data_IF_136232977066
#
_entry.id   IF_136232977066
#
_cell.length_a   1.000
_cell.length_b   1.000
_cell.length_c   1.000
_cell.angle_alpha   90.00
_cell.angle_beta   90.00
_cell.angle_gamma   90.00
#
_symmetry.space_group_name_H-M   'P 1'
#
loop_
_entity.id
_entity.type
_entity.pdbx_description
1 polymer ?
#
# COMPACT_ATOMS: atom_id res chain seq x y z
N UNK A 1 5.47 12.59 -1.25
CA UNK A 1 7.00 12.52 -1.80
C UNK A 1 7.19 11.22 -2.88
N UNK A 2 7.62 10.47 -1.62
CA UNK A 2 8.01 8.85 -2.08
C UNK A 2 7.34 8.32 -3.39
N UNK A 3 5.61 8.82 -3.54
CA UNK A 3 4.87 7.99 -4.83
C UNK A 3 5.60 8.19 -6.10
N UNK A 4 5.88 9.92 -6.11
CA UNK A 4 6.74 10.95 -6.98
C UNK A 4 8.07 10.33 -7.48
N UNK A 5 8.67 9.92 -6.28
CA UNK A 5 10.12 9.58 -6.32
C UNK A 5 10.30 7.87 -6.85
N UNK A 6 8.92 7.23 -6.76
CA UNK A 6 8.89 5.84 -7.00
C UNK A 6 8.51 5.99 -8.54
N UNK A 7 7.98 7.33 -9.17
CA UNK A 7 7.30 6.96 -10.64
C UNK A 7 8.50 7.53 -11.02
N UNK A 8 9.47 8.36 -11.11
CA UNK A 8 11.03 8.71 -11.27
C UNK A 8 12.10 7.10 -11.70
N UNK A 9 11.42 6.68 -10.77
CA UNK A 9 12.75 5.50 -10.30
C UNK A 9 12.18 4.12 -10.94
N UNK A 10 10.27 4.00 -11.40
CA UNK A 10 9.71 3.49 -12.70
C UNK A 10 10.30 3.44 -13.50
N UNK A 11 9.77 4.83 -14.27
CA UNK A 11 10.30 5.73 -15.76
C UNK A 11 11.74 5.33 -16.14
N UNK A 12 12.82 5.41 -15.59
CA UNK A 12 14.07 5.01 -15.39
C UNK A 12 14.19 3.77 -15.95
N UNK A 13 13.52 3.30 -14.64
CA UNK A 13 13.77 1.09 -15.26
C UNK A 13 13.07 1.25 -16.20
N UNK A 14 11.58 1.77 -16.89
CA UNK A 14 10.77 1.29 -18.71
C UNK A 14 11.77 1.82 -19.39
N UNK A 15 12.32 3.04 -19.51
CA UNK A 15 13.63 3.28 -20.77
C UNK A 15 14.56 2.26 -21.20
N UNK A 16 15.07 1.30 -19.68
CA UNK A 16 16.51 0.70 -20.13
C UNK A 16 16.04 -0.93 -20.36
N UNK A 17 14.23 -0.64 -20.09
CA UNK A 17 13.58 -2.47 -20.31
C UNK A 17 13.28 -2.37 -21.24
N UNK A 18 12.91 -1.19 -22.48
CA UNK A 18 11.63 -1.19 -23.26
C UNK A 18 9.88 -1.30 -22.42
N UNK A 19 10.01 -1.10 -21.22
CA UNK A 19 8.87 -1.24 -20.90
C UNK A 19 7.98 0.29 -21.07
N UNK A 20 7.18 0.24 -21.70
CA UNK A 20 6.31 1.73 -22.14
C UNK A 20 4.75 1.41 -21.27
N UNK A 21 4.88 0.93 -20.40
CA UNK A 21 3.65 0.93 -19.35
C UNK A 21 3.92 0.44 -17.92
N UNK A 22 3.54 1.30 -17.18
CA UNK A 22 3.23 0.47 -15.46
C UNK A 22 1.68 0.81 -15.33
N UNK A 23 1.78 0.22 -14.51
CA UNK A 23 0.44 0.08 -13.43
C UNK A 23 0.75 0.62 -12.25
N UNK A 24 -0.13 2.03 -11.67
CA UNK A 24 0.29 2.45 -10.91
C UNK A 24 -0.92 2.57 -9.63
N UNK A 25 -0.33 2.44 -8.96
CA UNK A 25 -1.29 1.63 -7.82
C UNK A 25 -2.27 2.39 -7.89
N UNK A 26 -3.41 2.03 -7.55
CA UNK A 26 -4.89 2.99 -7.28
C UNK A 26 -5.71 1.37 -6.18
N UNK A 27 -6.25 2.34 -5.42
CA UNK A 27 -7.06 1.11 -4.63
C UNK A 27 -7.14 -0.52 -4.52
N UNK A 28 -6.82 -1.21 -3.35
CA UNK A 28 -7.47 -2.95 -3.40
C UNK A 28 -9.01 -2.28 -3.16
N UNK A 29 -9.87 -3.54 -4.17
CA UNK A 29 -11.89 -3.62 -4.25
C UNK A 29 -11.47 -3.98 -2.37
N UNK A 30 -12.08 -3.83 -1.91
CA UNK A 30 -13.33 -4.37 -0.60
C UNK A 30 -14.36 -5.20 -0.98
N UNK A 31 -14.51 -5.68 -0.66
CA UNK A 31 -15.77 -7.03 -0.53
C UNK A 31 -17.12 -6.27 -0.11
N UNK A 32 -17.59 -4.73 0.64
CA UNK A 32 -18.36 -4.47 1.58
C UNK A 32 -18.68 -3.15 0.61
N UNK A 33 -17.89 -2.77 -0.50
CA UNK A 33 -18.37 -1.69 -1.20
C UNK A 33 -18.13 -1.76 -2.89
N UNK A 34 -19.45 -1.36 -3.33
CA UNK A 34 -19.83 -1.38 -4.85
C UNK A 34 -18.29 -1.11 -5.71
N UNK A 35 -17.92 -2.25 -6.63
CA UNK A 35 -16.88 -1.54 -7.77
C UNK A 35 -16.98 0.43 -8.27
N UNK A 36 -18.03 0.66 -8.41
CA UNK A 36 -18.13 2.00 -8.85
C UNK A 36 -18.53 2.88 -8.21
N UNK A 37 -18.73 2.83 -6.53
CA UNK A 37 -18.21 3.82 -5.54
C UNK A 37 -16.90 4.02 -5.18
N UNK A 38 -15.99 2.09 -4.99
CA UNK A 38 -14.86 2.59 -5.16
C UNK A 38 -13.90 2.82 -6.01
N UNK A 39 -14.48 2.86 -7.32
CA UNK A 39 -14.08 3.56 -8.51
C UNK A 39 -14.37 5.21 -8.81
N UNK A 40 -15.12 5.59 -8.07
CA UNK A 40 -15.75 7.24 -7.66
C UNK A 40 -14.99 8.03 -6.53
N UNK A 41 -14.61 6.63 -5.53
CA UNK A 41 -13.73 7.10 -4.64
C UNK A 41 -12.36 7.41 -4.92
N UNK A 42 -12.25 6.40 -5.89
CA UNK A 42 -10.81 6.18 -7.16
C UNK A 42 -10.75 7.61 -7.47
N UNK A 43 -11.04 8.27 -8.39
CA UNK A 43 -11.53 9.47 -9.11
C UNK A 43 -10.90 10.86 -7.99
N UNK A 44 -12.35 10.95 -6.75
CA UNK A 44 -12.30 11.55 -6.08
C UNK A 44 -10.58 11.83 -5.40
N UNK A 45 -9.97 11.13 -4.58
CA UNK A 45 -8.47 10.92 -4.34
C UNK A 45 -7.62 11.27 -5.43
N UNK A 46 -7.80 11.26 -6.52
CA UNK A 46 -7.13 10.95 -7.86
C UNK A 46 -7.44 12.60 -8.37
N UNK A 47 -7.55 13.88 -7.47
CA UNK A 47 -8.01 14.91 -7.82
C UNK A 47 -6.51 16.10 -8.29
N UNK A 48 -6.62 16.23 -9.40
CA UNK A 48 -5.23 17.19 -10.30
C UNK A 48 -6.11 18.80 -9.63
N UNK A 49 -4.55 19.25 -9.14
CA UNK A 49 -4.70 20.81 -8.38
C UNK A 49 -5.04 20.91 -9.63
N UNK A 50 -6.11 22.03 -9.94
CA UNK A 50 -7.06 22.93 -10.52
C UNK A 50 -6.12 23.67 -11.72
N UNK A 51 -5.13 23.96 -11.33
CA UNK A 51 -3.81 25.01 -12.02
C UNK A 51 -3.10 23.02 -12.72
N UNK A 52 -2.62 22.08 -12.44
CA UNK A 52 -2.18 20.75 -12.78
C UNK A 52 -3.62 20.63 -13.94
N UNK A 53 -4.43 20.63 -13.79
CA UNK A 53 -5.41 19.85 -14.39
C UNK A 53 -5.28 20.62 -15.89
N UNK A 54 -5.86 22.08 -15.67
CA UNK A 54 -5.32 22.57 -17.31
C UNK A 54 -4.14 22.72 -17.95
N UNK A 55 -3.01 23.02 -17.14
CA UNK A 55 -2.02 22.36 -17.47
C UNK A 55 -1.47 21.20 -18.18
N UNK A 56 -1.92 20.23 -17.94
CA UNK A 56 -2.32 18.78 -18.91
C UNK A 56 -3.79 18.86 -19.69
N UNK A 57 -4.36 19.60 -19.50
CA UNK A 57 -5.63 19.42 -20.80
C UNK A 57 -5.07 19.87 -22.01
N UNK A 58 -4.18 21.09 -21.88
CA UNK A 58 -3.36 21.63 -22.79
C UNK A 58 -2.46 20.96 -23.65
N UNK A 59 -1.51 19.93 -23.48
CA UNK A 59 -0.72 19.00 -23.42
C UNK A 59 -1.33 17.76 -24.81
N UNK A 60 -2.76 17.71 -24.53
CA UNK A 60 -3.63 16.71 -24.96
C UNK A 60 -4.63 17.36 -25.83
N UNK A 61 -4.54 18.82 -26.45
CA UNK A 61 -5.43 19.43 -26.67
C UNK A 61 -7.28 19.12 -25.97
N UNK A 62 -7.53 19.20 -25.00
CA UNK A 62 -8.82 18.72 -24.37
C UNK A 62 -9.08 19.57 -23.55
N UNK A 63 -10.61 19.97 -23.46
CA UNK A 63 -10.62 20.93 -22.14
C UNK A 63 -11.05 20.27 -20.85
N UNK A 64 -10.68 21.23 -19.83
CA UNK A 64 -10.20 20.51 -18.35
C UNK A 64 -11.54 19.58 -17.85
N UNK A 65 -12.57 19.98 -18.58
CA UNK A 65 -13.19 18.74 -17.81
C UNK A 65 -13.69 17.36 -18.44
N UNK A 66 -12.99 17.66 -19.91
CA UNK A 66 -12.51 16.28 -20.45
C UNK A 66 -11.52 15.47 -20.29
N UNK A 67 -10.42 16.33 -19.67
CA UNK A 67 -9.07 15.61 -19.14
C UNK A 67 -9.95 14.24 -18.42
N UNK A 68 -10.47 14.27 -17.17
CA UNK A 68 -10.87 13.00 -16.61
C UNK A 68 -11.21 11.54 -17.08
N UNK A 69 -12.57 12.04 -18.74
CA UNK A 69 -12.69 10.75 -19.49
C UNK A 69 -11.65 10.36 -20.43
N UNK A 70 -10.21 10.97 -20.58
CA UNK A 70 -9.09 10.52 -20.77
C UNK A 70 -8.03 10.41 -20.36
N UNK A 71 -7.96 10.55 -18.89
CA UNK A 71 -7.30 9.65 -17.67
C UNK A 71 -7.84 8.15 -17.91
N UNK A 72 -9.31 7.91 -17.60
CA UNK A 72 -10.04 6.53 -17.62
C UNK A 72 -9.83 5.81 -18.37
N UNK A 73 -9.70 6.03 -19.82
CA UNK A 73 -9.56 5.25 -20.89
C UNK A 73 -8.15 5.29 -20.88
N UNK A 74 -7.50 5.93 -20.56
CA UNK A 74 -5.57 5.64 -20.72
C UNK A 74 -5.64 4.42 -19.16
N UNK A 75 -6.06 4.44 -18.51
CA UNK A 75 -6.29 4.01 -16.75
C UNK A 75 -6.92 2.52 -18.01
N UNK A 76 -8.30 2.27 -18.10
CA UNK A 76 -8.17 1.15 -18.90
C UNK A 76 -8.10 0.13 -20.20
N UNK A 77 -7.52 0.90 -21.28
CA UNK A 77 -6.50 0.77 -22.01
C UNK A 77 -4.91 0.19 -22.16
N UNK A 78 -4.68 1.35 -21.40
CA UNK A 78 -2.86 1.71 -21.70
C UNK A 78 -2.17 2.55 -22.65
N UNK A 79 -1.12 3.25 -22.33
CA UNK A 79 -0.27 4.40 -22.98
C UNK A 79 -0.69 3.48 -24.80
N UNK A 80 -0.28 1.96 -25.26
CA UNK A 80 -0.55 1.93 -27.05
C UNK A 80 -1.73 2.28 -27.41
N UNK A 81 -2.64 1.37 -26.55
CA UNK A 81 -3.78 1.35 -27.33
C UNK A 81 -4.55 2.92 -26.75
N UNK A 82 -4.60 3.72 -26.09
CA UNK A 82 -4.62 4.94 -25.81
C UNK A 82 -4.56 5.38 -27.24
N UNK A 83 -2.80 5.71 -27.79
CA UNK A 83 -2.77 5.99 -28.75
C UNK A 83 -3.71 6.10 -30.03
N UNK A 84 -3.78 4.58 -30.17
CA UNK A 84 -5.14 4.36 -31.17
C UNK A 84 -6.41 4.30 -31.06
N UNK A 85 -6.73 4.28 -29.84
CA UNK A 85 -8.26 5.08 -29.46
C UNK A 85 -8.39 6.49 -29.92
N UNK A 86 -7.29 7.33 -29.64
CA UNK A 86 -7.30 8.80 -29.16
C UNK A 86 -5.90 9.75 -30.22
N UNK A 87 -5.93 9.29 -31.63
CA UNK A 87 -4.41 9.61 -32.23
C UNK A 87 -4.45 11.01 -32.10
N UNK A 88 -5.62 11.93 -31.87
CA UNK A 88 -5.95 13.59 -32.09
C UNK A 88 -5.55 14.06 -30.80
N UNK A 89 -5.69 13.45 -29.69
CA UNK A 89 -5.08 13.84 -28.36
C UNK A 89 -3.76 13.15 -28.11
N UNK A 90 -3.25 11.84 -28.50
CA UNK A 90 -2.42 10.85 -27.98
C UNK A 90 -1.79 10.39 -29.06
N UNK A 91 -0.85 11.14 -30.03
CA UNK A 91 -0.91 10.76 -31.39
C UNK A 91 0.19 9.33 -31.30
N UNK A 92 0.93 9.40 -30.32
CA UNK A 92 1.86 7.90 -30.43
C UNK A 92 1.69 7.57 -28.83
N UNK A 93 2.43 6.14 -28.78
CA UNK A 93 2.93 5.57 -27.02
C UNK A 93 3.54 6.35 -26.25
N UNK A 94 4.35 6.82 -27.21
CA UNK A 94 5.52 8.52 -26.43
C UNK A 94 4.49 9.14 -25.77
N UNK A 95 3.61 9.95 -26.48
CA UNK A 95 2.92 10.96 -26.16
C UNK A 95 2.32 10.38 -25.26
N UNK A 96 1.71 8.85 -25.08
CA UNK A 96 0.38 8.70 -23.96
C UNK A 96 0.81 8.20 -22.91
N UNK A 97 2.45 7.80 -22.77
CA UNK A 97 3.58 7.73 -21.36
C UNK A 97 3.40 9.07 -21.20
N UNK A 98 4.09 10.43 -21.80
CA UNK A 98 4.49 11.34 -21.43
C UNK A 98 2.92 11.99 -20.66
N UNK A 99 1.73 11.64 -21.60
CA UNK A 99 0.59 12.43 -20.60
C UNK A 99 0.34 11.85 -19.15
N UNK A 100 0.83 10.21 -19.32
CA UNK A 100 0.30 9.77 -18.11
C UNK A 100 1.07 9.82 -16.76
N UNK A 101 2.67 10.27 -17.22
CA UNK A 101 3.19 11.22 -16.29
C UNK A 101 3.16 12.53 -15.97
N UNK A 102 2.45 13.14 -16.48
CA UNK A 102 2.01 14.57 -16.23
C UNK A 102 0.77 14.69 -15.33
N UNK A 103 -0.34 13.65 -15.70
CA UNK A 103 -1.55 13.11 -14.82
C UNK A 103 -0.51 12.93 -13.41
N UNK A 104 0.23 11.65 -12.96
CA UNK A 104 0.97 11.51 -12.24
C UNK A 104 1.88 12.34 -11.37
N UNK A 105 2.47 13.48 -12.15
CA UNK A 105 2.88 15.00 -11.32
C UNK A 105 2.35 15.86 -11.14
N UNK A 106 0.54 15.86 -11.86
CA UNK A 106 -0.09 16.64 -11.71
C UNK A 106 -1.09 16.40 -10.27
N UNK A 107 -0.84 14.93 -10.17
CA UNK A 107 -1.85 14.43 -9.40
C UNK A 107 -1.46 14.88 -7.40
N UNK A 108 -2.60 15.56 -6.73
CA UNK A 108 -2.65 15.69 -5.44
C UNK A 108 -3.10 14.69 -4.63
N UNK A 109 -1.79 13.30 -4.28
CA UNK A 109 -2.33 12.81 -3.26
C UNK A 109 -2.50 13.29 -2.44
N UNK A 110 -3.40 13.79 -2.26
CA UNK A 110 -3.96 13.94 -0.70
C UNK A 110 -4.07 12.60 -0.22
N UNK A 111 -3.04 11.76 0.31
CA UNK A 111 -2.68 11.28 1.34
C UNK A 111 -2.79 12.04 2.41
N UNK A 112 -4.19 12.19 3.03
CA UNK A 112 -4.71 12.69 3.97
C UNK A 112 -4.33 11.92 4.98
N UNK A 113 -2.92 11.87 5.66
CA UNK A 113 -2.36 11.20 7.12
C UNK A 113 -3.19 12.59 7.83
N UNK A 114 -4.49 11.82 8.15
CA UNK A 114 -5.28 11.67 8.81
C UNK A 114 -4.79 12.18 10.30
N UNK A 115 -4.28 12.96 11.04
CA UNK A 115 -3.71 12.93 12.05
C UNK A 115 -3.96 12.42 13.11
N UNK A 116 -3.39 10.98 13.90
CA UNK A 116 -4.17 10.47 14.60
C UNK A 116 -3.52 11.54 15.95
N UNK A 117 -4.94 11.84 16.12
CA UNK A 117 -5.15 12.84 17.76
C UNK A 117 -4.83 12.00 18.74
N UNK A 118 -4.83 10.79 19.15
CA UNK A 118 -4.09 9.76 20.12
C UNK A 118 -4.12 8.25 19.22
N UNK A 119 -2.89 7.74 19.93
CA UNK A 119 -3.30 6.18 19.48
C UNK A 119 -4.00 5.54 20.09
N UNK A 120 -4.71 5.57 21.40
CA UNK A 120 -5.68 5.06 21.78
C UNK A 120 -7.54 5.42 21.45
N UNK A 121 -7.28 6.37 20.59
CA UNK A 121 -8.88 6.65 19.25
C UNK A 121 -8.45 6.12 18.35
N UNK A 122 -7.48 5.20 18.08
CA UNK A 122 -7.14 4.32 17.06
C UNK A 122 -6.98 2.99 17.30
N UNK A 123 -8.19 2.00 16.45
CA UNK A 123 -8.93 0.75 16.50
C UNK A 123 -7.89 0.31 15.71
N UNK A 124 -6.73 -1.26 15.76
CA UNK A 124 -6.21 -1.93 14.68
C UNK A 124 -7.29 -2.49 14.20
N UNK A 125 -8.06 -3.07 15.16
CA UNK A 125 -9.07 -4.48 15.05
C UNK A 125 -9.81 -4.31 16.19
N UNK A 126 -11.26 -5.41 16.02
CA UNK A 126 -11.75 -5.53 17.12
C UNK A 126 -11.15 -5.27 18.42
N UNK A 127 -11.50 -4.80 19.67
CA UNK A 127 -10.97 -4.84 21.06
C UNK A 127 -9.26 -4.82 21.04
N UNK A 128 -8.50 -4.65 19.53
CA UNK A 128 -7.08 -4.31 19.92
C UNK A 128 -6.97 -2.03 19.66
N UNK A 129 -6.71 -1.54 20.65
CA UNK A 129 -6.28 -0.24 20.91
C UNK A 129 -4.86 0.05 20.46
N UNK A 130 -4.97 0.94 19.04
CA UNK A 130 -3.41 1.51 18.59
C UNK A 130 -2.56 2.29 19.69
N UNK A 131 -2.89 1.71 21.22
CA UNK A 131 -1.79 1.71 22.34
C UNK A 131 -0.59 1.05 21.88
N UNK A 132 -0.75 -0.03 21.33
CA UNK A 132 0.04 -1.09 21.61
C UNK A 132 0.84 -0.84 20.68
N UNK A 133 0.88 0.47 20.09
CA UNK A 133 1.94 0.54 18.74
C UNK A 133 3.09 1.60 19.41
N UNK A 134 2.55 1.96 21.13
CA UNK A 134 3.45 3.17 21.75
C UNK A 134 5.17 3.15 21.67
N UNK A 135 5.03 1.63 22.38
CA UNK A 135 6.85 1.22 22.71
C UNK A 135 7.10 1.00 21.28
N UNK A 136 6.40 1.01 19.85
CA UNK A 136 7.42 0.92 18.55
C UNK A 136 7.69 2.41 18.39
N UNK A 137 6.99 3.47 18.62
CA UNK A 137 7.16 4.68 18.74
C UNK A 137 7.72 5.91 19.05
N UNK A 138 7.75 5.07 20.88
CA UNK A 138 8.27 6.27 21.38
C UNK A 138 10.15 6.38 21.14
N UNK A 139 10.86 5.91 20.81
CA UNK A 139 12.04 6.27 20.59
C UNK A 139 12.64 7.49 19.48
N UNK A 140 11.77 8.32 19.33
CA UNK A 140 12.12 9.30 19.01
C UNK A 140 12.27 9.28 17.23
N UNK A 141 11.93 9.92 16.62
CA UNK A 141 12.11 10.54 14.90
C UNK A 141 10.86 9.89 14.46
N UNK A 142 10.66 10.75 13.07
CA UNK A 142 9.35 10.12 12.17
C UNK A 142 9.53 8.74 12.19
N UNK A 143 8.52 7.57 11.53
CA UNK A 143 8.43 6.38 11.59
C UNK A 143 7.25 6.27 10.28
N UNK A 144 7.77 5.47 9.26
CA UNK A 144 6.41 4.73 8.91
C UNK A 144 6.47 3.19 9.10
N UNK A 145 5.58 3.10 10.09
CA UNK A 145 4.93 1.91 10.48
C UNK A 145 3.37 1.28 9.32
N UNK A 146 3.76 -0.08 9.43
CA UNK A 146 2.20 -0.58 8.68
C UNK A 146 2.08 -1.86 9.65
N UNK A 147 0.79 -1.12 10.23
CA UNK A 147 0.13 -2.32 11.61
C UNK A 147 -0.38 -3.41 11.04
N UNK A 148 -0.57 -3.78 9.55
CA UNK A 148 -0.60 -5.04 9.02
C UNK A 148 -2.19 -5.13 10.03
N UNK A 149 -3.33 -4.60 10.40
CA UNK A 149 -4.67 -4.62 10.48
C UNK A 149 -5.37 -5.87 10.54
N UNK A 150 -5.61 -6.17 9.66
CA UNK A 150 -6.23 -7.77 9.17
C UNK A 150 -5.65 -9.08 9.77
N UNK A 151 -4.08 -8.87 10.21
CA UNK A 151 -3.30 -9.98 10.40
C UNK A 151 -3.26 -10.09 11.94
N UNK A 152 -3.17 -8.78 12.67
CA UNK A 152 -3.32 -7.99 13.64
C UNK A 152 -4.86 -9.07 14.05
N UNK A 153 -6.10 -8.62 13.58
CA UNK A 153 -7.29 -9.53 13.75
C UNK A 153 -7.44 -10.73 13.76
N UNK A 154 -7.11 -11.53 12.87
CA UNK A 154 -6.73 -12.66 12.61
C UNK A 154 -5.96 -13.43 13.63
N UNK A 155 -5.09 -12.74 13.83
CA UNK A 155 -3.66 -12.95 14.94
C UNK A 155 -4.91 -13.16 16.41
N UNK A 156 -5.47 -12.13 16.59
CA UNK A 156 -6.06 -11.98 17.99
C UNK A 156 -7.64 -12.49 18.07
N UNK A 157 -8.13 -12.96 17.01
CA UNK A 157 -8.91 -14.08 17.18
C UNK A 157 -8.65 -15.42 17.60
N UNK A 158 -7.53 -15.64 16.77
CA UNK A 158 -6.95 -17.38 16.41
C UNK A 158 -6.50 -18.05 17.88
N UNK A 159 -5.69 -16.81 18.62
CA UNK A 159 -4.98 -17.24 20.02
C UNK A 159 -6.57 -18.27 20.74
N UNK A 160 -7.62 -17.58 21.06
CA UNK A 160 -8.51 -18.44 22.04
C UNK A 160 -8.74 -19.76 21.85
N UNK A 161 -8.47 -19.67 20.00
CA UNK A 161 -9.26 -21.25 19.74
C UNK A 161 -8.35 -22.44 20.16
N UNK A 162 -6.96 -22.14 20.66
CA UNK A 162 -6.09 -22.72 20.47
C UNK A 162 -6.18 -23.87 21.85
N UNK A 163 -5.98 -25.23 21.66
CA UNK A 163 -5.59 -26.36 23.32
C UNK A 163 -4.75 -24.85 24.31
N UNK A 164 -5.08 -25.25 25.41
CA UNK A 164 -4.74 -25.06 26.53
C UNK A 164 -3.35 -24.86 26.65
N UNK A 165 -2.39 -26.22 25.56
CA UNK A 165 -0.73 -26.28 25.26
C UNK A 165 -0.63 -26.05 23.83
N UNK A 166 -1.59 -25.96 23.00
CA UNK A 166 -1.43 -25.63 21.61
C UNK A 166 -0.29 -24.50 21.08
N UNK A 167 0.54 -24.73 20.01
CA UNK A 167 1.24 -23.67 19.66
C UNK A 167 0.51 -23.13 17.98
N UNK A 168 0.64 -21.65 17.87
CA UNK A 168 0.70 -21.42 16.59
C UNK A 168 1.63 -21.34 16.11
N UNK A 169 2.27 -21.95 15.03
CA UNK A 169 3.83 -21.79 13.52
C UNK A 169 2.83 -20.82 12.27
N UNK A 170 3.46 -19.87 12.34
CA UNK A 170 2.74 -19.33 11.00
C UNK A 170 4.21 -18.96 10.33
N UNK A 171 4.70 -19.05 9.39
CA UNK A 171 5.74 -19.25 7.98
C UNK A 171 4.92 -17.78 7.54
N UNK A 172 5.43 -16.69 7.28
CA UNK A 172 5.58 -15.28 6.66
C UNK A 172 6.74 -14.58 6.51
N UNK A 173 6.43 -13.66 5.96
CA UNK A 173 7.41 -12.32 6.04
C UNK A 173 6.75 -11.72 7.18
N UNK A 174 7.91 -11.44 7.99
CA UNK A 174 7.62 -10.93 9.38
C UNK A 174 8.36 -9.33 9.50
N UNK A 175 8.17 -8.72 9.73
CA UNK A 175 8.84 -7.08 10.27
C UNK A 175 9.22 -7.44 11.99
N UNK A 176 10.21 -8.29 12.31
CA UNK A 176 11.12 -8.65 13.47
C UNK A 176 11.17 -7.64 14.10
N UNK A 177 11.85 -6.24 13.80
CA UNK A 177 11.55 -5.18 15.25
C UNK A 177 11.62 -4.18 14.20
N UNK A 178 10.99 -3.22 14.98
CA UNK A 178 10.78 -1.85 14.80
C UNK A 178 11.80 -0.91 14.24
N UNK A 179 12.73 -1.14 14.06
CA UNK A 179 14.28 -0.74 13.57
C UNK A 179 13.77 -1.18 12.10
N UNK A 180 13.69 -2.02 11.46
CA UNK A 180 13.27 -2.82 10.41
C UNK A 180 12.28 -1.80 9.67
N UNK A 181 11.16 -0.74 10.34
CA UNK A 181 10.28 0.26 9.22
C UNK A 181 11.45 1.42 9.18
N UNK A 182 12.88 1.77 10.09
CA UNK A 182 13.35 2.93 9.50
C UNK A 182 14.34 2.78 8.51
N UNK A 183 14.52 1.76 8.60
CA UNK A 183 16.28 0.78 7.44
C UNK A 183 15.30 0.97 6.16
N UNK A 184 14.20 1.01 5.73
CA UNK A 184 13.27 0.34 4.57
C UNK A 184 12.17 0.33 4.78
N UNK A 185 11.31 0.25 3.71
CA UNK A 185 9.73 0.15 3.36
C UNK A 185 9.50 -1.39 3.86
N UNK A 186 8.50 -1.50 4.83
CA UNK A 186 7.95 -2.98 5.32
C UNK A 186 6.37 -2.55 5.49
N UNK A 187 6.03 -1.95 4.31
CA UNK A 187 4.35 -1.60 3.66
C UNK A 187 4.37 -2.73 3.22
N UNK A 188 2.80 -2.52 2.46
CA UNK A 188 1.94 -3.31 1.37
C UNK A 188 2.73 -3.28 -0.12
N UNK A 189 2.83 -4.18 -0.72
CA UNK A 189 3.37 -4.32 -1.98
C UNK A 189 2.56 -5.22 -2.66
N UNK A 190 2.26 -4.70 -3.99
CA UNK A 190 1.43 -6.14 -5.21
C UNK A 190 2.60 -6.46 -5.85
N UNK A 191 1.91 -8.10 -6.10
CA UNK A 191 3.10 -9.09 -6.91
C UNK A 191 1.85 -9.88 -7.57
N UNK A 192 2.30 -9.92 -8.75
CA UNK A 192 1.22 -10.88 -9.82
C UNK A 192 -0.37 -10.62 -9.37
N UNK A 193 -1.14 -9.98 -9.48
CA UNK A 193 -2.19 -9.50 -9.22
C UNK A 193 -3.12 -9.92 -7.74
N UNK A 194 -1.60 -9.71 -6.56
CA UNK A 194 -1.95 -10.24 -5.31
C UNK A 194 -0.92 -8.79 -4.29
N UNK A 195 -1.65 -8.71 -3.05
CA UNK A 195 -0.98 -7.98 -2.29
C UNK A 195 -0.18 -8.90 -1.26
N UNK A 196 1.21 -8.61 -1.18
CA UNK A 196 2.07 -8.73 -0.25
C UNK A 196 2.67 -7.89 0.95
N UNK A 197 2.16 -8.05 2.29
CA UNK A 197 2.91 -7.15 3.21
C UNK A 197 3.51 -7.82 3.95
N UNK A 198 3.96 -7.09 4.64
CA UNK A 198 5.30 -7.77 5.93
C UNK A 198 4.20 -7.45 7.00
N UNK A 199 3.85 -8.38 7.62
CA UNK A 199 3.36 -8.88 9.21
C UNK A 199 4.12 -7.85 10.19
N UNK A 200 3.29 -6.90 11.04
CA UNK A 200 3.89 -6.77 12.20
C UNK A 200 4.66 -7.38 12.63
N UNK A 201 5.28 -7.87 13.18
CA UNK A 201 5.63 -9.05 13.87
C UNK A 201 5.69 -8.51 15.68
N UNK A 202 6.69 -6.77 16.33
CA UNK A 202 6.33 -6.43 17.54
C UNK A 202 4.78 -6.07 17.91
N UNK A 203 3.92 -5.60 16.91
CA UNK A 203 2.73 -5.74 17.24
C UNK A 203 2.20 -6.86 17.32
N UNK A 204 2.23 -7.89 16.57
CA UNK A 204 1.58 -9.53 16.86
C UNK A 204 2.38 -9.98 18.18
N UNK A 205 3.44 -9.46 18.92
CA UNK A 205 3.96 -10.05 20.38
C UNK A 205 3.56 -9.41 21.52
N UNK A 206 3.00 -8.04 20.81
CA UNK A 206 2.11 -7.36 22.05
C UNK A 206 1.26 -7.96 22.07
N UNK A 207 0.39 -8.35 21.39
CA UNK A 207 -1.17 -8.63 21.24
C UNK A 207 -1.30 -10.13 22.23
N UNK A 208 -0.24 -11.06 21.17
CA UNK A 208 0.04 -12.28 21.94
C UNK A 208 0.25 -12.29 23.67
N UNK A 209 1.36 -11.29 23.55
CA UNK A 209 1.19 -11.23 25.45
C UNK A 209 0.07 -10.78 26.24
N UNK A 210 -0.56 -9.92 25.64
CA UNK A 210 -1.98 -9.45 26.40
C UNK A 210 -2.69 -10.85 26.25
N UNK A 211 -2.59 -11.84 25.30
CA UNK A 211 -3.52 -12.77 25.92
C UNK A 211 -2.87 -13.99 26.01
N UNK A 212 -1.84 -13.90 26.85
CA UNK A 212 -1.28 -14.99 27.75
C UNK A 212 -0.11 -15.86 26.97
N UNK A 213 0.17 -15.47 25.66
CA UNK A 213 1.13 -15.96 24.86
C UNK A 213 2.04 -15.48 24.69
N UNK A 214 3.45 -16.28 24.63
CA UNK A 214 4.79 -15.86 24.27
C UNK A 214 4.80 -16.09 22.72
N UNK A 215 5.44 -14.44 22.27
CA UNK A 215 5.75 -14.79 20.19
C UNK A 215 6.90 -14.67 20.20
N UNK A 216 7.45 -15.73 19.76
CA UNK A 216 9.00 -15.51 18.65
C UNK A 216 9.59 -15.77 17.60
N UNK A 217 10.17 -15.02 16.85
CA UNK A 217 10.44 -15.25 15.23
C UNK A 217 11.20 -15.80 15.43
N UNK A 218 11.77 -16.68 14.48
CA UNK A 218 12.74 -17.18 13.62
C UNK A 218 12.97 -17.43 12.59
N UNK A 219 14.25 -17.32 11.49
CA UNK A 219 14.99 -17.27 10.17
C UNK A 219 13.72 -18.75 10.08
N UNK A 220 13.06 -18.45 8.52
CA UNK A 220 12.52 -19.82 8.14
C UNK A 220 13.95 -20.76 7.40
N UNK A 221 14.06 -22.37 7.54
CA UNK A 221 15.30 -23.16 7.00
C UNK A 221 15.69 -23.67 6.05
N UNK A 222 15.58 -22.14 4.62
CA UNK A 222 15.80 -22.04 3.77
C UNK A 222 16.99 -20.92 3.64
N UNK A 223 18.25 -21.33 3.29
CA UNK A 223 18.72 -20.29 3.20
C UNK A 223 18.53 -19.37 1.34
N UNK A 224 18.66 -18.03 2.25
CA UNK A 224 18.72 -16.69 0.72
C UNK A 224 17.00 -16.83 1.04
N UNK A 225 16.38 -17.27 1.95
CA UNK A 225 14.70 -16.61 2.14
C UNK A 225 14.43 -15.67 2.46
N UNK A 226 13.57 -14.37 2.37
CA UNK A 226 13.04 -13.61 3.61
C UNK A 226 12.02 -14.24 4.58
N UNK A 227 11.62 -15.36 3.94
CA UNK A 227 10.68 -16.07 5.22
C UNK A 227 11.11 -16.32 6.93
N UNK A 228 10.14 -15.92 7.81
CA UNK A 228 10.49 -15.82 9.43
C UNK A 228 9.10 -16.73 9.49
N UNK A 229 9.67 -17.51 10.63
CA UNK A 229 8.73 -18.67 11.40
C UNK A 229 8.42 -18.13 12.48
N UNK A 230 7.21 -17.46 13.16
CA UNK A 230 6.61 -16.52 13.83
C UNK A 230 5.92 -18.20 14.95
N UNK A 231 6.12 -18.39 15.96
CA UNK A 231 6.00 -19.26 17.02
C UNK A 231 4.87 -18.16 17.78
N UNK A 232 3.65 -18.95 18.67
CA UNK A 232 2.84 -18.14 19.51
C UNK A 232 2.81 -19.54 20.61
N UNK A 233 3.73 -19.80 21.49
CA UNK A 233 3.30 -20.70 22.78
C UNK A 233 2.31 -19.91 23.88
N UNK A 234 1.99 -20.43 24.73
CA UNK A 234 0.90 -20.15 25.79
C UNK A 234 2.06 -20.41 26.88
N UNK A 235 2.06 -19.27 27.47
CA UNK A 235 2.94 -18.30 28.62
C UNK A 235 2.47 -19.83 29.82
N UNK A 236 4.11 -19.99 30.21
CA UNK A 236 3.74 -20.56 31.69
C UNK A 236 3.65 -19.69 32.92
#
# INVERSE_FOLDING_TARGET
>A
QEFRDNVAVADGMGGRLGISAFNALYGNRVGDATAAAQDALGAENVDLAADAAAAIAATVAVAPDALGALIEKLLRLGPALLAEAAPQHVPDPGAAVAFWRACWSGLRLQERYVPLHGLDTYEIAPGISGELLRPMTATGGDIRLHAANGAAASFAETLPLLHPFGRLQCHDIFATSADQYRTGFRGPGKYDGSVVNWVNGPLLAHIGARKGFDVAFAPFARSGSNIVTMTADVRD
#
